data_IF_258283104499
#
_entry.id   IF_258283104499
#
_cell.length_a   1.000
_cell.length_b   1.000
_cell.length_c   1.000
_cell.angle_alpha   90.00
_cell.angle_beta   90.00
_cell.angle_gamma   90.00
#
_symmetry.space_group_name_H-M   'P 1'
#
loop_
_entity.id
_entity.type
_entity.pdbx_description
1 polymer ?
#
# COMPACT_ATOMS: atom_id res chain seq x y z
N UNK A 1 -5.46 1.73 49.43
CA UNK A 1 -3.88 2.16 49.59
C UNK A 1 -3.19 3.62 48.60
N UNK A 2 -2.88 2.98 47.16
CA UNK A 2 -2.15 3.71 46.63
C UNK A 2 -2.87 5.09 46.51
N UNK A 3 -4.11 4.97 46.21
CA UNK A 3 -4.61 6.21 45.79
C UNK A 3 -5.17 7.02 47.19
N UNK A 4 -4.91 6.43 48.69
CA UNK A 4 -4.43 7.57 49.41
C UNK A 4 -3.15 8.32 49.96
N UNK A 5 -2.23 7.46 49.79
CA UNK A 5 -1.06 8.01 49.94
C UNK A 5 -0.65 9.04 48.79
N UNK A 6 -1.21 9.43 47.25
CA UNK A 6 -1.25 10.11 46.10
C UNK A 6 -1.77 11.51 46.97
N UNK A 7 -3.24 11.16 47.05
CA UNK A 7 -4.38 12.23 48.14
C UNK A 7 -3.22 13.08 49.28
N UNK A 8 -2.71 12.41 50.04
CA UNK A 8 -2.08 12.97 51.08
C UNK A 8 -0.61 13.67 50.72
N UNK A 9 0.46 13.20 49.58
CA UNK A 9 1.26 13.79 48.67
C UNK A 9 0.73 15.10 48.05
N UNK A 10 -0.13 15.07 47.30
CA UNK A 10 -0.94 16.02 46.76
C UNK A 10 -1.39 17.22 47.56
N UNK A 11 -1.61 16.99 48.63
CA UNK A 11 -2.11 17.66 50.19
C UNK A 11 -1.14 18.40 50.90
N UNK A 12 0.07 17.33 50.93
CA UNK A 12 1.12 18.05 50.97
C UNK A 12 1.54 19.21 50.51
N UNK A 13 1.81 19.13 49.01
CA UNK A 13 2.79 19.79 48.17
C UNK A 13 1.80 21.32 48.32
N UNK A 14 0.55 21.19 48.07
CA UNK A 14 -0.84 22.50 47.99
C UNK A 14 -0.78 23.08 49.27
N UNK A 15 -0.48 22.15 50.42
CA UNK A 15 -0.43 23.37 51.24
C UNK A 15 0.94 23.82 52.24
N UNK A 16 2.39 22.84 51.66
CA UNK A 16 3.74 23.56 50.93
C UNK A 16 3.60 24.75 50.08
N UNK A 17 3.20 24.84 48.94
CA UNK A 17 2.50 25.98 47.66
C UNK A 17 2.29 27.05 48.40
N UNK A 18 0.88 26.83 49.45
CA UNK A 18 0.34 27.92 50.01
C UNK A 18 0.98 28.92 51.26
N UNK A 19 2.29 27.60 51.79
CA UNK A 19 2.87 28.61 52.46
C UNK A 19 4.22 29.41 52.18
N UNK A 20 4.28 29.43 50.98
CA UNK A 20 5.56 30.17 50.30
C UNK A 20 5.15 31.24 50.53
N UNK A 21 6.21 32.09 50.65
CA UNK A 21 6.50 33.36 50.50
C UNK A 21 6.14 33.53 48.89
N UNK A 22 5.05 34.98 48.75
CA UNK A 22 4.50 34.91 47.72
C UNK A 22 5.66 35.93 45.85
N UNK A 23 6.75 36.05 46.57
CA UNK A 23 7.67 36.05 45.73
C UNK A 23 8.59 34.56 45.44
N UNK A 24 8.64 33.86 46.18
CA UNK A 24 8.42 31.96 45.96
C UNK A 24 8.08 31.17 45.23
N UNK A 25 6.51 31.55 45.49
CA UNK A 25 4.89 31.22 44.58
C UNK A 25 5.40 31.19 43.23
N UNK A 26 5.66 32.52 43.05
CA UNK A 26 5.95 33.94 41.80
C UNK A 26 7.23 33.03 40.94
N UNK A 27 8.11 32.67 41.05
CA UNK A 27 9.51 31.87 40.94
C UNK A 27 8.96 30.55 40.43
N UNK A 28 8.50 29.84 41.57
CA UNK A 28 7.94 28.56 41.27
C UNK A 28 6.94 28.60 40.02
N UNK A 29 5.97 28.91 39.59
CA UNK A 29 5.17 29.20 39.14
C UNK A 29 5.95 29.41 37.87
N UNK A 30 6.17 30.74 37.82
CA UNK A 30 7.37 30.86 36.33
C UNK A 30 8.53 29.16 35.91
N UNK A 31 8.75 28.91 36.41
CA UNK A 31 9.86 27.55 35.98
C UNK A 31 8.70 26.30 35.53
N UNK A 32 7.56 26.43 36.84
CA UNK A 32 6.46 25.14 36.06
C UNK A 32 5.98 25.39 34.47
N UNK A 33 5.87 27.12 34.04
CA UNK A 33 5.26 27.29 32.90
C UNK A 33 6.32 26.95 32.18
N UNK A 34 7.51 27.43 32.42
CA UNK A 34 8.82 27.02 31.72
C UNK A 34 9.13 25.70 31.30
N UNK A 35 9.21 25.06 32.36
CA UNK A 35 8.95 23.51 32.04
C UNK A 35 8.13 22.92 31.32
N UNK A 36 6.85 23.50 31.33
CA UNK A 36 5.90 23.14 30.42
C UNK A 36 6.10 23.61 28.95
N UNK A 37 6.85 24.82 28.85
CA UNK A 37 6.81 25.13 27.46
C UNK A 37 7.95 24.22 26.53
N UNK A 38 8.92 24.04 27.27
CA UNK A 38 10.14 22.87 27.21
C UNK A 38 9.50 21.44 26.90
N UNK A 39 8.91 21.03 27.52
CA UNK A 39 8.18 19.56 26.66
C UNK A 39 7.16 19.81 25.68
N UNK A 40 6.46 20.89 25.48
CA UNK A 40 5.44 21.54 24.32
C UNK A 40 5.98 21.79 23.20
N UNK A 41 6.99 22.31 23.04
CA UNK A 41 8.52 22.22 22.45
C UNK A 41 8.67 20.82 21.96
N UNK A 42 9.65 19.92 22.10
CA UNK A 42 9.74 19.19 22.40
C UNK A 42 8.93 18.26 21.80
N UNK A 43 7.54 18.10 22.28
CA UNK A 43 6.37 17.40 21.41
C UNK A 43 6.30 17.65 20.55
N UNK A 44 6.57 19.13 19.86
CA UNK A 44 6.04 19.64 18.63
C UNK A 44 6.49 19.28 17.48
N UNK A 45 8.26 19.05 18.36
CA UNK A 45 9.39 19.00 17.41
C UNK A 45 9.33 17.16 16.88
N UNK A 46 9.01 16.46 18.02
CA UNK A 46 8.48 15.26 17.53
C UNK A 46 7.44 14.50 16.10
N UNK A 47 6.12 15.20 16.66
CA UNK A 47 4.79 15.29 15.99
C UNK A 47 5.40 15.82 15.12
N UNK A 48 6.24 17.21 14.77
CA UNK A 48 6.52 17.36 13.29
C UNK A 48 7.50 16.37 12.33
N UNK A 49 8.35 15.56 13.32
CA UNK A 49 9.16 14.64 12.52
C UNK A 49 8.21 13.33 11.96
N UNK A 50 7.71 13.14 13.30
CA UNK A 50 6.86 11.74 12.89
C UNK A 50 6.02 11.89 11.71
N UNK A 51 5.15 13.13 10.91
CA UNK A 51 4.65 13.83 10.08
C UNK A 51 5.55 13.65 8.88
N UNK A 52 6.71 14.25 8.77
CA UNK A 52 7.53 13.77 7.69
C UNK A 52 7.74 12.77 7.48
N UNK A 53 7.82 11.80 8.31
CA UNK A 53 8.16 10.35 7.84
C UNK A 53 7.14 9.88 7.26
N UNK A 54 5.54 9.85 7.72
CA UNK A 54 4.71 9.44 7.02
C UNK A 54 4.07 10.33 5.52
N UNK A 55 4.72 11.71 5.35
CA UNK A 55 4.44 11.90 4.53
C UNK A 55 5.41 11.20 3.36
N UNK A 56 6.58 10.94 3.80
CA UNK A 56 7.19 10.01 2.99
C UNK A 56 7.54 8.87 2.53
N UNK A 57 6.90 7.89 3.66
CA UNK A 57 6.54 6.74 3.61
C UNK A 57 4.89 6.57 2.31
N UNK A 58 4.14 7.58 2.64
CA UNK A 58 3.03 7.81 1.88
C UNK A 58 3.51 8.25 0.38
N UNK A 59 4.53 8.60 0.13
CA UNK A 59 4.67 9.33 -1.27
C UNK A 59 5.65 7.71 -1.67
N UNK A 60 6.20 7.26 -0.71
CA UNK A 60 6.78 5.67 -1.52
C UNK A 60 5.54 5.18 -1.79
N UNK A 61 4.82 4.50 -1.08
CA UNK A 61 3.44 3.86 -1.06
C UNK A 61 2.83 4.00 -2.62
N UNK A 62 2.53 5.50 -2.61
CA UNK A 62 1.51 5.56 -3.83
C UNK A 62 2.94 5.71 -5.21
N UNK A 63 4.11 5.88 -4.45
CA UNK A 63 4.68 5.53 -6.19
C UNK A 63 4.76 4.15 -6.35
N UNK A 64 4.74 3.14 -5.39
CA UNK A 64 5.30 1.61 -5.61
C UNK A 64 3.18 1.07 -6.16
N UNK A 65 2.37 1.43 -5.98
CA UNK A 65 1.00 1.96 -6.71
C UNK A 65 1.30 2.10 -7.85
N UNK A 66 1.61 2.63 -8.21
CA UNK A 66 2.06 3.36 -9.58
C UNK A 66 2.21 2.36 -10.56
N UNK A 67 3.48 2.25 -10.04
CA UNK A 67 4.65 0.85 -10.33
C UNK A 67 3.93 -0.36 -10.81
N UNK A 68 3.02 -0.73 -9.77
CA UNK A 68 2.13 -2.23 -10.06
C UNK A 68 0.68 -1.61 -11.06
N UNK A 69 0.54 -0.56 -10.65
CA UNK A 69 -0.52 -0.36 -11.99
C UNK A 69 0.06 -0.34 -13.33
N UNK A 70 1.03 0.43 -13.37
CA UNK A 70 1.69 0.43 -14.82
C UNK A 70 2.26 -1.04 -15.40
N UNK A 71 2.48 -2.06 -13.90
CA UNK A 71 3.20 -3.38 -14.47
C UNK A 71 1.54 -4.25 -14.75
N UNK A 72 0.75 -3.97 -14.55
CA UNK A 72 -0.51 -4.75 -14.52
C UNK A 72 -1.08 -4.59 -15.55
N UNK A 73 -0.90 -2.92 -15.98
CA UNK A 73 -1.59 -2.86 -17.73
C UNK A 73 -0.40 -3.37 -18.98
N UNK A 74 1.17 -3.24 -18.39
CA UNK A 74 1.71 -4.38 -19.37
C UNK A 74 1.36 -5.75 -19.63
N UNK A 75 1.11 -6.14 -18.42
CA UNK A 75 0.55 -7.82 -18.65
C UNK A 75 -0.65 -7.87 -19.31
N UNK A 76 -1.87 -6.96 -19.23
CA UNK A 76 -2.79 -6.92 -19.57
C UNK A 76 -2.28 -7.03 -21.53
N UNK A 77 -1.58 -5.92 -21.69
CA UNK A 77 -1.37 -5.89 -23.18
C UNK A 77 -0.60 -7.16 -23.57
N UNK A 78 0.20 -7.78 -23.28
CA UNK A 78 0.64 -9.04 -23.16
C UNK A 78 -0.51 -10.42 -23.52
N UNK A 79 -1.46 -10.35 -22.62
CA UNK A 79 -2.17 -11.50 -22.23
C UNK A 79 -3.42 -11.02 -23.78
N UNK A 80 -3.46 -9.79 -24.10
CA UNK A 80 -4.28 -9.62 -24.95
C UNK A 80 -4.06 -9.83 -26.51
N UNK A 81 -2.29 -9.47 -26.91
CA UNK A 81 -1.51 -10.01 -27.91
C UNK A 81 -1.61 -11.41 -27.94
N UNK A 82 -1.22 -12.06 -26.72
CA UNK A 82 -1.24 -13.68 -26.71
C UNK A 82 -2.52 -14.35 -27.26
N UNK A 83 -3.66 -13.61 -26.50
CA UNK A 83 -5.32 -13.77 -27.15
C UNK A 83 -5.28 -13.85 -28.87
N UNK A 84 -4.25 -12.99 -29.14
CA UNK A 84 -4.70 -12.78 -30.64
C UNK A 84 -3.82 -13.49 -31.25
N UNK A 85 -2.79 -14.22 -30.83
CA UNK A 85 -1.92 -15.24 -31.37
C UNK A 85 -2.31 -16.52 -31.28
N UNK A 86 -3.21 -16.64 -30.13
CA UNK A 86 -4.23 -17.80 -29.85
C UNK A 86 -5.22 -18.14 -30.81
N UNK A 87 -6.15 -17.12 -31.36
CA UNK A 87 -7.14 -16.87 -32.27
C UNK A 87 -6.46 -17.18 -33.69
N UNK A 88 -5.43 -16.31 -34.35
CA UNK A 88 -4.54 -16.45 -35.74
C UNK A 88 -3.96 -18.31 -35.59
N UNK A 89 -4.09 -18.49 -34.80
CA UNK A 89 -3.43 -20.38 -34.68
C UNK A 89 -4.55 -20.86 -34.63
N UNK A 90 -5.94 -20.73 -33.90
CA UNK A 90 -6.71 -21.41 -34.22
C UNK A 90 -7.39 -21.58 -35.78
N UNK A 91 -7.39 -20.36 -36.27
CA UNK A 91 -7.49 -20.06 -37.70
C UNK A 91 -7.40 -20.94 -38.52
N UNK A 92 -5.72 -20.93 -38.23
CA UNK A 92 -4.78 -21.81 -39.14
C UNK A 92 -4.77 -22.94 -39.10
N UNK A 93 -5.29 -23.49 -37.99
CA UNK A 93 -5.50 -25.02 -37.34
C UNK A 93 -6.79 -25.41 -38.50
N UNK A 94 -8.22 -24.62 -38.49
CA UNK A 94 -8.63 -24.84 -39.08
C UNK A 94 -8.94 -24.86 -40.75
N UNK A 95 -8.15 -23.78 -40.96
CA UNK A 95 -7.60 -24.25 -42.51
C UNK A 95 -7.32 -25.34 -42.76
N UNK A 96 -6.09 -25.68 -42.17
CA UNK A 96 -4.92 -26.84 -42.39
C UNK A 96 -6.07 -27.92 -42.60
N UNK A 97 -6.91 -28.06 -41.28
CA UNK A 97 -7.44 -29.09 -41.49
C UNK A 97 -8.72 -29.90 -42.29
N UNK A 98 -8.98 -28.59 -43.08
CA UNK A 98 -10.29 -28.23 -43.67
C UNK A 98 -9.23 -28.56 -45.33
N UNK A 99 -8.38 -28.43 -45.58
CA UNK A 99 -7.19 -28.73 -46.46
C UNK A 99 -7.43 -30.29 -46.74
N UNK A 100 -6.82 -30.45 -45.39
CA UNK A 100 -6.21 -32.27 -45.49
C UNK A 100 -7.48 -33.11 -45.83
N UNK A 101 -8.92 -32.36 -45.45
CA UNK A 101 -10.22 -33.87 -45.58
C UNK A 101 -10.39 -33.67 -47.04
N UNK A 102 -10.42 -32.42 -47.29
CA UNK A 102 -10.19 -32.03 -48.98
C UNK A 102 -9.31 -33.05 -50.13
N UNK A 103 -8.01 -33.26 -49.49
CA UNK A 103 -7.14 -34.28 -49.94
C UNK A 103 -7.52 -35.73 -49.97
N UNK A 104 -7.99 -35.79 -48.68
CA UNK A 104 -8.40 -37.09 -48.46
C UNK A 104 -9.95 -37.63 -48.90
N UNK A 105 -10.91 -36.59 -49.57
CA UNK A 105 -12.06 -36.76 -50.37
C UNK A 105 -11.48 -36.68 -51.96
N UNK A 106 -10.62 -36.61 -52.84
CA UNK A 106 -9.88 -35.90 -53.49
C UNK A 106 -9.13 -37.61 -53.82
N UNK A 107 -8.14 -38.06 -52.96
CA UNK A 107 -8.08 -39.27 -53.19
C UNK A 107 -8.68 -40.45 -52.87
N UNK A 108 -10.02 -40.60 -52.77
CA UNK A 108 -11.01 -41.85 -52.32
C UNK A 108 -11.43 -41.53 -53.71
N UNK A 109 -11.72 -40.38 -54.56
CA UNK A 109 -12.57 -40.51 -55.36
C UNK A 109 -11.35 -41.30 -56.77
N UNK A 110 -10.08 -40.56 -56.72
CA UNK A 110 -9.39 -41.08 -57.56
C UNK A 110 -8.97 -42.66 -57.36
N UNK A 111 -9.39 -43.11 -56.15
CA UNK A 111 -9.17 -44.38 -55.48
C UNK A 111 -10.49 -45.36 -56.57
N UNK A 112 -10.95 -45.26 -56.33
CA UNK A 112 -12.81 -45.18 -56.73
C UNK A 112 -12.05 -44.98 -58.22
N UNK A 113 -12.47 -44.09 -58.81
CA UNK A 113 -12.03 -44.15 -60.52
C UNK A 113 -11.43 -45.39 -61.20
N UNK A 114 -10.18 -45.15 -60.52
CA UNK A 114 -9.00 -46.51 -61.00
C UNK A 114 -9.71 -48.02 -60.44
N UNK A 115 -10.25 -48.18 -59.25
CA UNK A 115 -11.32 -49.33 -59.07
C UNK A 115 -12.14 -50.10 -60.21
N UNK A 116 -12.98 -48.86 -60.82
CA UNK A 116 -14.01 -48.84 -61.69
C UNK A 116 -13.57 -49.22 -63.01
N UNK A 117 -11.81 -48.84 -63.02
CA UNK A 117 -11.59 -49.21 -64.50
C UNK A 117 -10.80 -50.19 -64.78
#
# INVERSE_FOLDING_TARGET
>A
MKEQTRNTEVQKNEEEIGKLPEKEFRIMIVKMIKNLESKMEKMKESISKDLEELKNKNTETNNTITEIKNTLEGINSRISEAEERISELEDKMVEITSKEQNKVKIMKRTENSLRDF
#
